data_IF_466967010040
#
_entry.id   IF_466967010040
#
_cell.length_a   1.000
_cell.length_b   1.000
_cell.length_c   1.000
_cell.angle_alpha   90.00
_cell.angle_beta   90.00
_cell.angle_gamma   90.00
#
_symmetry.space_group_name_H-M   'P 1'
#
loop_
_entity.id
_entity.type
_entity.pdbx_description
1 polymer ?
#
# COMPACT_ATOMS: atom_id res chain seq x y z
N UNK A 1 8.80 15.53 18.91
CA UNK A 1 8.38 16.47 18.32
C UNK A 1 7.25 17.69 19.15
N UNK A 2 7.53 18.78 18.92
CA UNK A 2 7.14 19.97 19.72
C UNK A 2 6.45 21.18 19.35
N UNK A 3 5.38 20.94 19.49
CA UNK A 3 4.16 21.78 18.83
C UNK A 3 3.61 22.93 19.75
N UNK A 4 4.36 24.10 19.37
CA UNK A 4 4.00 25.47 20.24
C UNK A 4 2.64 26.32 19.33
N UNK A 5 1.44 26.60 20.34
CA UNK A 5 0.88 27.53 20.02
C UNK A 5 -0.26 27.54 18.68
N UNK A 6 0.22 25.75 18.58
CA UNK A 6 -0.71 25.02 17.54
C UNK A 6 -1.88 24.09 17.83
N UNK A 7 -3.00 24.13 17.03
CA UNK A 7 -3.80 22.99 17.21
C UNK A 7 -4.44 22.15 15.68
N UNK A 8 -5.72 21.67 15.98
CA UNK A 8 -5.80 20.79 14.58
C UNK A 8 -4.78 20.13 13.70
N UNK A 9 -3.46 19.95 14.25
CA UNK A 9 -2.10 19.58 13.17
C UNK A 9 -2.60 18.06 13.43
N UNK A 10 -2.30 17.49 12.15
CA UNK A 10 -2.59 16.03 11.98
C UNK A 10 -1.10 15.40 11.74
N UNK A 11 -1.00 14.68 12.18
CA UNK A 11 0.18 13.97 12.44
C UNK A 11 0.30 12.35 12.08
N UNK A 12 0.34 11.53 11.30
CA UNK A 12 0.10 10.15 11.62
C UNK A 12 1.02 9.59 10.27
N UNK A 13 1.38 8.11 10.53
CA UNK A 13 2.06 6.98 9.87
C UNK A 13 3.68 7.75 10.49
N UNK A 14 3.64 7.19 11.59
CA UNK A 14 4.72 7.44 12.56
C UNK A 14 5.29 6.18 13.64
N UNK A 15 6.20 6.09 13.79
CA UNK A 15 6.68 4.97 14.85
C UNK A 15 7.21 5.67 16.38
N UNK A 16 6.34 5.95 16.61
CA UNK A 16 6.99 6.76 18.24
C UNK A 16 7.31 5.66 19.56
N UNK A 17 8.51 5.27 19.82
CA UNK A 17 9.17 4.75 20.78
C UNK A 17 8.71 5.61 22.21
N UNK A 18 9.12 5.13 23.16
CA UNK A 18 8.37 4.83 24.70
C UNK A 18 7.33 6.18 24.48
N UNK A 19 6.30 5.01 24.00
CA UNK A 19 4.65 5.91 23.96
C UNK A 19 4.95 7.40 23.80
N UNK A 20 5.90 7.88 22.96
CA UNK A 20 5.63 9.32 22.36
C UNK A 20 5.96 10.51 24.05
N UNK A 21 6.96 9.87 24.80
CA UNK A 21 7.33 10.70 25.78
C UNK A 21 7.95 12.63 25.70
N UNK A 22 8.68 11.94 24.50
CA UNK A 22 9.40 13.15 23.85
C UNK A 22 8.01 13.87 22.48
N UNK A 23 7.01 13.81 23.37
CA UNK A 23 6.28 15.05 22.40
C UNK A 23 5.52 15.78 23.20
N UNK A 24 5.98 17.09 23.21
CA UNK A 24 5.22 18.05 23.69
C UNK A 24 4.40 19.01 23.16
N UNK A 25 3.37 19.09 24.35
CA UNK A 25 2.16 19.90 22.99
C UNK A 25 1.95 21.13 23.90
N UNK A 26 2.65 22.20 23.78
CA UNK A 26 2.04 23.35 24.63
C UNK A 26 1.14 24.15 24.59
N UNK A 27 0.63 24.36 25.76
CA UNK A 27 -0.81 25.16 26.07
C UNK A 27 -2.05 23.79 26.17
N UNK A 28 -1.35 22.87 25.67
CA UNK A 28 -2.48 21.27 25.71
C UNK A 28 -3.61 21.28 24.86
N UNK A 29 -3.31 22.09 23.68
CA UNK A 29 -4.33 22.70 22.55
C UNK A 29 -4.53 21.41 21.63
N UNK A 30 -5.52 21.10 21.25
CA UNK A 30 -5.73 19.44 20.47
C UNK A 30 -5.20 19.22 19.36
N UNK A 31 -4.30 17.80 19.12
CA UNK A 31 -3.89 17.90 17.80
C UNK A 31 -4.22 16.15 17.56
N UNK A 32 -4.43 16.20 16.49
CA UNK A 32 -4.74 15.06 15.84
C UNK A 32 -3.29 14.22 15.64
N UNK A 33 -3.30 13.23 16.25
CA UNK A 33 -2.12 12.23 15.81
C UNK A 33 -2.26 11.07 15.04
N UNK A 34 -3.46 11.10 14.12
CA UNK A 34 -4.24 10.31 13.21
C UNK A 34 -4.68 10.99 11.55
N UNK A 35 -4.72 10.36 10.59
CA UNK A 35 -5.26 11.03 9.35
C UNK A 35 -6.63 10.48 9.43
N UNK A 36 -7.28 9.81 10.00
CA UNK A 36 -8.77 9.28 10.21
C UNK A 36 -8.86 7.82 9.54
N UNK A 37 -9.70 7.46 9.36
CA UNK A 37 -10.03 5.99 9.02
C UNK A 37 -10.42 6.12 6.97
N UNK A 38 -9.79 5.47 6.17
CA UNK A 38 -9.14 4.13 6.66
C UNK A 38 -7.61 4.52 6.98
N UNK A 39 -7.33 6.05 6.61
CA UNK A 39 -5.80 5.86 6.17
C UNK A 39 -4.97 5.17 8.08
N UNK A 40 -5.55 5.62 8.97
CA UNK A 40 -5.29 5.03 10.19
C UNK A 40 -4.51 6.32 10.76
N UNK A 41 -3.39 6.10 12.02
CA UNK A 41 -2.95 6.98 13.08
C UNK A 41 -1.26 6.55 13.20
N UNK A 42 -0.52 6.50 14.41
CA UNK A 42 0.64 6.11 14.40
C UNK A 42 0.74 5.23 15.33
N UNK A 43 1.96 4.08 15.55
CA UNK A 43 2.14 3.28 16.15
C UNK A 43 2.90 3.88 17.35
N UNK A 44 2.42 3.32 18.77
CA UNK A 44 3.12 3.76 19.82
C UNK A 44 3.86 2.70 20.45
N UNK A 45 5.17 2.60 21.10
CA UNK A 45 5.52 1.50 21.20
C UNK A 45 5.05 1.32 22.97
N UNK A 46 4.51 0.10 22.96
CA UNK A 46 4.14 -0.15 24.67
C UNK A 46 2.52 0.01 24.68
N UNK A 47 1.76 0.82 23.66
CA UNK A 47 0.07 0.85 23.26
C UNK A 47 -0.09 -0.59 22.60
N UNK A 48 -0.52 -1.41 23.33
CA UNK A 48 -1.53 -2.30 22.24
C UNK A 48 -2.88 -2.32 22.54
N UNK A 49 -3.60 -2.99 21.80
CA UNK A 49 -5.77 -3.58 22.42
C UNK A 49 -5.93 -4.52 21.39
N UNK A 50 -6.98 -4.66 21.59
CA UNK A 50 -7.74 -5.17 20.34
C UNK A 50 -7.82 -4.95 18.84
N UNK A 51 -7.38 -5.73 18.21
CA UNK A 51 -7.88 -5.21 16.62
C UNK A 51 -9.26 -5.91 16.40
N UNK A 52 -10.04 -6.32 16.69
CA UNK A 52 -11.32 -7.05 16.60
C UNK A 52 -12.52 -6.29 15.80
N UNK A 53 -12.11 -4.80 15.26
CA UNK A 53 -13.44 -4.26 14.51
C UNK A 53 -13.10 -3.31 13.57
N UNK A 54 -13.37 -3.20 12.59
CA UNK A 54 -12.99 -2.51 11.71
C UNK A 54 -13.79 -1.09 11.32
N UNK A 55 -13.68 -0.10 10.67
CA UNK A 55 -14.98 1.30 9.92
C UNK A 55 -14.44 2.49 10.97
N UNK A 56 -15.10 3.35 10.65
CA UNK A 56 -14.50 4.79 11.14
C UNK A 56 -15.43 4.66 12.60
N UNK A 57 -16.20 3.71 13.08
CA UNK A 57 -16.54 3.68 14.19
C UNK A 57 -15.87 2.46 15.21
N UNK A 58 -15.06 2.10 14.65
CA UNK A 58 -14.46 0.48 15.11
C UNK A 58 -15.48 -0.22 15.29
N UNK A 59 -16.12 -0.40 14.96
CA UNK A 59 -17.51 -0.86 15.41
C UNK A 59 -18.32 -2.31 14.42
N UNK A 60 -17.31 -2.56 13.60
CA UNK A 60 -18.33 -3.38 12.14
C UNK A 60 -17.24 -4.86 12.30
N UNK A 61 -17.30 -5.97 12.63
CA UNK A 61 -16.30 -6.99 13.36
C UNK A 61 -15.44 -7.44 12.29
N UNK A 62 -14.04 -7.72 12.64
CA UNK A 62 -13.42 -7.82 11.53
C UNK A 62 -11.95 -6.82 11.85
N UNK A 63 -10.71 -7.82 11.84
CA UNK A 63 -9.45 -6.89 11.69
C UNK A 63 -8.92 -5.70 10.98
N UNK A 64 -8.47 -5.21 10.87
CA UNK A 64 -7.79 -4.27 9.86
C UNK A 64 -6.17 -3.67 10.37
N UNK A 65 -5.92 -4.17 11.05
CA UNK A 65 -4.40 -3.23 11.47
C UNK A 65 -4.63 -2.01 12.30
N UNK A 66 -5.22 -1.83 12.88
CA UNK A 66 -5.95 -0.47 13.71
C UNK A 66 -6.60 -1.09 15.01
N UNK A 67 -5.72 -0.55 16.00
CA UNK A 67 -6.46 -0.95 17.54
C UNK A 67 -7.66 -0.26 17.61
N UNK A 68 -8.45 -1.04 17.92
CA UNK A 68 -10.00 -0.48 18.18
C UNK A 68 -10.30 0.60 18.99
N UNK A 69 -9.37 1.09 20.07
CA UNK A 69 -9.39 2.00 20.71
C UNK A 69 -8.57 3.16 20.76
N UNK A 70 -8.86 4.30 20.43
CA UNK A 70 -8.30 5.47 21.00
C UNK A 70 -7.34 5.32 21.89
N UNK A 71 -5.98 5.84 21.41
CA UNK A 71 -5.14 6.27 22.55
C UNK A 71 -4.59 7.69 22.77
N UNK A 72 -4.50 8.20 23.79
CA UNK A 72 -4.21 9.81 24.15
C UNK A 72 -3.37 9.88 24.96
N UNK A 73 -1.71 9.85 24.65
CA UNK A 73 -1.25 9.56 26.09
C UNK A 73 -0.51 10.70 26.82
N UNK A 74 -0.87 11.94 26.55
CA UNK A 74 -0.59 13.15 27.24
C UNK A 74 -2.22 14.48 26.40
N UNK A 75 -2.12 14.96 27.51
CA UNK A 75 -3.01 16.38 26.89
C UNK A 75 -2.87 17.18 25.49
N UNK A 76 -4.04 17.06 24.66
CA UNK A 76 -3.17 17.86 23.51
C UNK A 76 -2.79 16.71 22.34
N UNK A 77 -2.62 15.18 22.55
CA UNK A 77 -2.33 14.19 21.52
C UNK A 77 -3.68 13.71 21.57
N UNK A 78 -4.00 13.44 20.65
CA UNK A 78 -5.54 12.18 20.22
C UNK A 78 -5.04 11.81 18.97
N UNK A 79 -4.56 10.18 19.02
CA UNK A 79 -4.86 9.55 17.67
C UNK A 79 -5.96 7.82 18.14
N UNK A 80 -6.96 8.44 17.60
CA UNK A 80 -7.99 7.87 17.11
C UNK A 80 -8.45 6.27 16.11
N UNK A 81 -7.15 6.12 16.14
CA UNK A 81 -6.52 5.16 14.92
C UNK A 81 -5.49 4.90 14.79
N UNK A 82 -5.16 4.09 16.45
CA UNK A 82 -3.31 3.31 16.62
C UNK A 82 -3.31 2.73 15.79
N UNK A 83 -1.76 2.24 15.34
CA UNK A 83 -1.83 1.05 14.49
C UNK A 83 -1.13 0.21 14.93
N UNK A 84 -1.79 -1.05 14.65
CA UNK A 84 -1.60 -2.42 15.54
C UNK A 84 0.14 -3.17 15.49
N UNK A 85 0.59 -2.50 14.80
CA UNK A 85 2.31 -2.73 14.78
C UNK A 85 2.86 -1.72 13.98
N UNK A 86 4.61 -1.48 13.78
CA UNK A 86 5.02 -0.42 13.10
C UNK A 86 4.56 -0.68 11.89
N UNK A 87 4.84 0.80 11.06
CA UNK A 87 4.64 0.95 9.86
C UNK A 87 6.38 0.79 9.34
N UNK A 88 6.03 0.45 8.14
CA UNK A 88 7.11 0.57 7.15
C UNK A 88 7.11 1.20 6.17
N UNK A 89 7.31 2.49 5.67
CA UNK A 89 7.41 3.21 4.36
C UNK A 89 8.41 1.66 3.75
N UNK A 90 8.42 1.67 2.33
CA UNK A 90 9.22 1.33 1.29
C UNK A 90 8.99 1.97 0.00
N UNK A 91 9.94 2.48 0.09
CA UNK A 91 10.25 3.46 -1.48
C UNK A 91 10.18 2.23 -2.96
N UNK A 92 8.65 2.48 -3.64
CA UNK A 92 8.50 1.67 -4.37
C UNK A 92 9.48 2.44 -5.98
N UNK A 93 9.87 3.26 -6.47
CA UNK A 93 10.96 4.33 -7.26
C UNK A 93 10.27 5.31 -7.46
N UNK A 94 10.52 5.99 -7.93
CA UNK A 94 10.62 7.42 -8.74
C UNK A 94 10.49 7.28 -10.25
N UNK A 95 9.00 8.38 -10.30
CA UNK A 95 8.19 8.20 -12.04
C UNK A 95 8.12 9.46 -12.11
N UNK A 96 8.41 10.50 -13.39
CA UNK A 96 8.09 11.71 -13.54
C UNK A 96 8.58 12.43 -12.57
N UNK A 97 9.16 12.37 -12.01
CA UNK A 97 9.70 13.13 -10.85
C UNK A 97 8.74 12.94 -9.23
N UNK A 98 8.24 11.93 -9.11
CA UNK A 98 7.01 11.73 -8.24
C UNK A 98 7.77 10.90 -7.58
N UNK A 99 8.39 10.47 -6.20
CA UNK A 99 8.53 9.05 -5.61
C UNK A 99 7.37 8.39 -4.99
N UNK A 100 7.05 7.04 -5.67
CA UNK A 100 6.12 6.21 -4.83
C UNK A 100 6.82 5.67 -3.81
N UNK A 101 5.70 5.33 -2.42
CA UNK A 101 5.94 4.56 -1.54
C UNK A 101 5.10 3.40 -1.09
N UNK A 102 5.31 2.47 -0.56
CA UNK A 102 4.33 1.52 -0.39
C UNK A 102 4.36 1.50 1.32
N UNK A 103 2.93 1.64 2.26
CA UNK A 103 3.28 1.45 3.34
C UNK A 103 2.86 0.35 4.05
N UNK A 104 3.79 -0.65 4.56
CA UNK A 104 3.41 -1.48 5.26
C UNK A 104 3.07 -1.51 7.03
N UNK A 105 2.26 -2.30 7.47
CA UNK A 105 2.03 -2.33 8.53
C UNK A 105 1.92 -3.95 9.02
N UNK A 106 2.78 -4.55 9.77
CA UNK A 106 3.14 -5.60 9.85
C UNK A 106 3.35 -6.41 11.02
N UNK A 107 3.08 -7.20 11.81
CA UNK A 107 3.75 -8.13 12.95
C UNK A 107 4.68 -8.72 12.56
N UNK A 108 5.30 -8.90 11.08
CA UNK A 108 6.07 -9.85 10.40
C UNK A 108 7.08 -8.54 10.30
N UNK A 109 8.65 -8.50 10.44
CA UNK A 109 9.78 -8.69 9.17
C UNK A 109 9.52 -8.64 7.96
N UNK A 110 9.54 -7.00 7.52
CA UNK A 110 9.41 -6.95 5.91
C UNK A 110 10.93 -6.81 5.25
N UNK A 111 11.28 -7.05 4.18
CA UNK A 111 12.49 -7.41 3.20
C UNK A 111 11.90 -7.54 1.95
N UNK A 112 12.99 -7.67 1.24
CA UNK A 112 13.25 -7.97 -0.06
C UNK A 112 11.72 -7.48 -0.76
N UNK A 113 11.44 -5.81 -0.51
CA UNK A 113 10.32 -5.30 -2.00
C UNK A 113 10.85 -5.55 -3.02
N UNK A 114 10.07 -6.08 -4.13
CA UNK A 114 10.27 -5.93 -5.89
C UNK A 114 9.41 -5.23 -6.21
N UNK A 115 9.13 -4.26 -6.65
CA UNK A 115 8.09 -3.48 -7.56
C UNK A 115 8.85 -3.41 -9.32
N UNK A 116 8.42 -3.69 -10.05
CA UNK A 116 8.64 -3.67 -11.11
C UNK A 116 7.53 -3.48 -12.28
N UNK A 117 7.59 -2.29 -12.81
CA UNK A 117 6.22 -1.72 -13.40
C UNK A 117 6.49 -2.33 -14.95
N UNK A 118 7.60 -2.86 -15.08
CA UNK A 118 7.74 -2.88 -17.01
C UNK A 118 7.72 -5.05 -16.98
N UNK A 119 7.72 -5.44 -15.61
CA UNK A 119 7.14 -6.84 -15.51
C UNK A 119 6.30 -7.34 -15.63
N UNK A 120 5.28 -6.30 -14.73
CA UNK A 120 3.93 -6.34 -14.42
C UNK A 120 3.48 -5.48 -13.38
N UNK A 121 2.08 -5.56 -12.89
CA UNK A 121 1.08 -4.95 -12.04
C UNK A 121 1.11 -5.43 -10.95
N UNK A 122 2.48 -6.04 -10.11
CA UNK A 122 2.35 -6.71 -9.08
C UNK A 122 3.64 -5.73 -8.58
N UNK A 123 3.42 -6.16 -6.87
CA UNK A 123 4.56 -5.88 -5.74
C UNK A 123 4.89 -7.17 -5.28
N UNK A 124 5.81 -7.74 -5.21
CA UNK A 124 6.38 -8.37 -4.26
C UNK A 124 7.44 -8.29 -2.80
N UNK A 125 7.26 -8.85 -1.64
CA UNK A 125 8.08 -8.74 -0.23
C UNK A 125 8.13 -10.03 0.10
N UNK A 126 9.48 -10.16 0.94
CA UNK A 126 9.40 -11.07 1.57
C UNK A 126 8.86 -11.03 3.93
N UNK A 127 8.28 -11.72 4.19
CA UNK A 127 7.67 -11.49 5.56
C UNK A 127 8.62 -12.70 6.32
N UNK A 128 8.95 -12.31 7.31
CA UNK A 128 9.44 -13.47 8.21
C UNK A 128 8.62 -13.29 9.77
N UNK A 129 8.68 -13.99 10.44
CA UNK A 129 7.82 -14.07 12.04
C UNK A 129 7.87 -15.84 12.61
N UNK A 130 7.73 -15.63 14.08
CA UNK A 130 8.38 -17.35 14.31
C UNK A 130 7.25 -17.59 14.19
N UNK A 131 7.55 -19.01 13.55
CA UNK A 131 6.61 -20.62 13.28
C UNK A 131 5.55 -20.61 14.25
N UNK A 132 4.55 -21.06 14.00
CA UNK A 132 2.53 -21.26 15.06
C UNK A 132 2.36 -20.08 15.26
N UNK A 133 2.59 -18.91 14.72
CA UNK A 133 1.95 -17.21 15.11
C UNK A 133 1.12 -17.11 13.88
N UNK A 134 0.50 -16.48 14.30
CA UNK A 134 -0.12 -15.86 12.80
C UNK A 134 0.61 -14.03 12.80
N UNK A 135 1.07 -14.08 11.14
CA UNK A 135 0.65 -12.95 10.84
C UNK A 135 -0.50 -12.60 10.24
N UNK A 136 -0.15 -10.87 10.04
CA UNK A 136 -1.19 -9.97 9.70
C UNK A 136 -0.46 -8.93 8.50
N UNK A 137 -0.88 -8.31 7.49
CA UNK A 137 0.15 -7.11 6.90
C UNK A 137 -1.36 -6.27 6.25
N UNK A 138 -1.32 -5.56 6.51
CA UNK A 138 -2.20 -3.85 6.29
C UNK A 138 -0.80 -3.55 5.27
N UNK A 139 -0.96 -3.36 3.94
CA UNK A 139 -0.37 -2.32 2.68
C UNK A 139 -1.62 -1.13 2.28
N UNK A 140 -0.62 0.13 2.53
CA UNK A 140 -1.52 1.05 1.77
C UNK A 140 -1.02 1.19 0.25
N UNK A 141 -1.52 0.66 -0.79
CA UNK A 141 -1.18 1.42 -1.62
C UNK A 141 -2.15 2.15 -2.71
N UNK A 142 -0.98 3.14 -3.17
CA UNK A 142 -1.62 4.59 -3.91
C UNK A 142 -2.28 3.94 -5.31
N UNK A 143 -3.41 4.47 -5.66
CA UNK A 143 -4.61 4.12 -6.69
C UNK A 143 -3.43 4.76 -7.85
N UNK A 144 -2.97 5.73 -7.98
CA UNK A 144 -1.90 5.99 -9.34
C UNK A 144 -0.98 5.50 -9.38
N UNK A 145 -0.76 4.07 -8.29
CA UNK A 145 0.72 3.48 -8.71
C UNK A 145 0.27 2.13 -9.02
N UNK A 146 -1.05 1.30 -8.58
CA UNK A 146 -0.82 -0.31 -8.82
C UNK A 146 -2.51 -0.11 -8.73
N UNK A 147 -3.59 -0.67 -9.22
CA UNK A 147 -5.01 -0.85 -8.89
C UNK A 147 -5.55 -1.89 -9.53
N UNK A 148 -6.63 -2.29 -9.56
CA UNK A 148 -7.64 -3.22 -9.48
C UNK A 148 -8.86 -2.70 -10.33
N UNK A 149 -9.59 -3.40 -11.68
CA UNK A 149 -10.81 -3.11 -11.79
C UNK A 149 -11.65 -4.28 -11.30
N UNK A 150 -11.18 -5.37 -10.54
CA UNK A 150 -12.09 -6.85 -9.96
C UNK A 150 -11.43 -6.85 -8.51
N UNK A 151 -10.76 -7.53 -8.75
CA UNK A 151 -10.26 -8.08 -7.47
C UNK A 151 -8.29 -8.37 -7.62
N UNK A 152 -8.25 -8.16 -6.01
CA UNK A 152 -6.74 -8.38 -5.69
C UNK A 152 -6.22 -9.69 -6.07
N UNK A 153 -5.06 -10.03 -6.81
CA UNK A 153 -4.45 -11.51 -6.31
C UNK A 153 -3.62 -11.50 -5.28
N UNK A 154 -4.35 -11.82 -3.98
CA UNK A 154 -2.79 -11.92 -3.01
C UNK A 154 -2.18 -12.94 -2.96
N UNK A 155 -0.51 -13.57 -3.03
CA UNK A 155 -0.25 -15.00 -2.52
C UNK A 155 0.60 -14.63 -1.84
N UNK A 156 0.49 -15.65 -0.93
CA UNK A 156 1.78 -15.80 0.20
C UNK A 156 2.21 -17.20 -0.08
N UNK A 157 3.30 -17.08 -0.19
CA UNK A 157 4.43 -18.26 -0.72
C UNK A 157 3.68 -19.44 -1.79
N UNK A 158 3.06 -18.27 -2.72
CA UNK A 158 2.57 -19.02 -3.95
C UNK A 158 0.72 -19.59 -3.63
N UNK A 159 0.39 -19.38 -2.36
CA UNK A 159 -0.83 -19.84 -2.09
C UNK A 159 -1.60 -18.59 -1.96
N UNK A 160 -2.80 -18.91 -2.67
CA UNK A 160 -3.95 -17.82 -2.80
C UNK A 160 -4.48 -17.33 -1.23
N UNK A 161 -4.45 -15.96 -0.97
CA UNK A 161 -5.26 -15.69 -0.11
C UNK A 161 -6.45 -15.20 -0.59
N UNK A 162 -7.81 -16.09 -0.31
CA UNK A 162 -9.04 -16.10 -0.37
C UNK A 162 -9.73 -15.14 0.88
N UNK A 163 -9.16 -14.83 1.43
CA UNK A 163 -9.91 -14.02 2.90
C UNK A 163 -9.14 -12.55 3.04
N UNK A 164 -9.45 -11.48 2.61
CA UNK A 164 -8.56 -10.55 2.79
C UNK A 164 -9.48 -8.72 2.63
N UNK A 165 -9.47 -7.96 3.64
CA UNK A 165 -10.29 -6.75 3.51
C UNK A 165 -9.85 -6.05 2.67
N UNK A 166 -10.50 -5.28 2.14
CA UNK A 166 -10.22 -4.02 0.93
C UNK A 166 -10.89 -2.49 1.62
N UNK A 167 -10.08 -1.85 2.11
CA UNK A 167 -10.56 -0.23 2.25
C UNK A 167 -10.23 0.55 1.54
N UNK A 168 -11.10 1.32 1.12
CA UNK A 168 -10.18 2.54 -0.33
C UNK A 168 -10.68 3.79 0.39
N UNK A 169 -9.81 5.13 0.37
CA UNK A 169 -10.44 6.57 -0.36
C UNK A 169 -9.60 6.84 -1.28
N UNK A 170 -10.03 8.41 -1.15
CA UNK A 170 -9.43 8.83 -2.37
C UNK A 170 -8.39 8.79 -3.23
N UNK A 171 -7.52 8.44 -2.46
CA UNK A 171 -5.97 8.25 -3.14
C UNK A 171 -5.41 7.09 -3.09
N UNK A 172 -6.01 6.10 -2.19
CA UNK A 172 -5.43 4.72 -1.86
C UNK A 172 -6.12 3.70 -1.74
N UNK A 173 -5.53 2.53 -1.55
CA UNK A 173 -6.35 0.86 -1.39
C UNK A 173 -5.64 0.84 -0.61
N UNK A 174 -6.50 0.01 0.99
CA UNK A 174 -5.74 -0.75 1.85
C UNK A 174 -6.04 -1.89 2.06
N UNK A 175 -5.16 -2.57 1.68
CA UNK A 175 -5.41 -4.20 2.03
C UNK A 175 -4.95 -5.02 3.53
N UNK A 176 -5.98 -5.59 4.11
CA UNK A 176 -5.49 -6.61 5.00
C UNK A 176 -5.41 -7.48 4.86
N UNK A 177 -4.63 -8.88 5.28
CA UNK A 177 -4.67 -10.02 5.52
C UNK A 177 -3.55 -10.75 6.05
N UNK A 178 -4.27 -11.50 6.71
CA UNK A 178 -3.36 -12.78 7.57
C UNK A 178 -3.23 -14.14 7.02
N UNK A 179 -1.76 -14.25 7.59
CA UNK A 179 -1.01 -15.45 7.02
C UNK A 179 -0.50 -16.19 8.38
N UNK A 180 0.04 -17.52 8.30
CA UNK A 180 0.88 -18.50 9.43
C UNK A 180 2.38 -18.12 9.25
N UNK A 181 2.80 -17.08 10.32
CA UNK A 181 3.68 -16.13 10.16
C UNK A 181 5.24 -18.07 9.91
N UNK A 182 6.20 -17.83 8.86
CA UNK A 182 7.32 -18.09 9.02
C UNK A 182 8.15 -17.62 7.48
N UNK A 183 9.04 -17.37 7.21
CA UNK A 183 9.53 -17.11 6.03
C UNK A 183 9.27 -17.26 4.75
N UNK A 184 8.29 -16.58 4.18
CA UNK A 184 7.21 -16.07 3.16
C UNK A 184 7.58 -15.28 2.34
N UNK A 185 6.69 -15.49 1.21
CA UNK A 185 7.37 -14.13 0.19
C UNK A 185 5.96 -13.66 -0.17
N UNK A 186 5.21 -12.74 -0.15
CA UNK A 186 3.47 -11.61 -0.59
C UNK A 186 3.99 -11.24 -2.15
N UNK A 187 3.18 -11.79 -2.30
CA UNK A 187 2.52 -11.38 -4.01
C UNK A 187 0.99 -10.43 -4.25
N UNK A 188 1.26 -9.27 -4.56
CA UNK A 188 -0.06 -8.45 -4.85
C UNK A 188 -0.37 -7.95 -5.67
N UNK A 189 -0.72 -8.10 -6.32
CA UNK A 189 -0.62 -8.02 -7.92
C UNK A 189 -2.53 -7.54 -8.21
N UNK A 190 -2.47 -6.76 -8.43
CA UNK A 190 -3.49 -5.37 -9.69
C UNK A 190 -3.67 -6.70 -11.00
N UNK A 191 -4.49 -5.26 -11.54
CA UNK A 191 -5.40 -5.63 -13.33
C UNK A 191 -4.24 -4.54 -13.80
N UNK A 192 -3.79 -3.12 -13.18
CA UNK A 192 -2.92 -2.25 -14.31
C UNK A 192 -1.80 -1.83 -12.59
N UNK A 193 -0.95 -0.90 -13.53
CA UNK A 193 0.22 -0.14 -12.86
C UNK A 193 0.26 0.94 -13.34
N UNK A 194 0.91 2.01 -12.89
CA UNK A 194 0.95 3.26 -13.46
C UNK A 194 0.93 3.49 -15.06
N UNK A 195 0.37 4.23 -15.75
CA UNK A 195 0.33 4.33 -17.12
C UNK A 195 1.28 4.90 -18.00
N UNK A 196 2.17 5.67 -17.20
CA UNK A 196 3.32 5.69 -17.48
C UNK A 196 3.95 4.77 -18.44
N UNK A 197 4.17 3.97 -17.42
CA UNK A 197 4.80 2.58 -17.27
C UNK A 197 4.56 1.21 -18.42
N UNK A 198 3.23 1.65 -18.52
CA UNK A 198 2.70 0.52 -19.71
C UNK A 198 3.95 0.78 -20.77
N UNK A 199 3.78 -0.72 -21.68
CA UNK A 199 4.81 -0.42 -22.71
C UNK A 199 3.69 0.23 -23.95
N UNK A 200 3.58 1.09 -24.48
CA UNK A 200 2.76 2.05 -25.69
C UNK A 200 2.76 0.52 -26.36
N UNK A 201 1.41 0.12 -26.83
CA UNK A 201 1.05 -1.05 -28.10
C UNK A 201 1.27 -0.01 -29.29
N UNK A 202 0.93 1.54 -28.92
CA UNK A 202 0.98 2.11 -30.68
C UNK A 202 2.12 2.12 -31.78
N UNK A 203 3.13 1.90 -30.84
CA UNK A 203 4.38 2.15 -32.05
C UNK A 203 4.50 0.75 -32.90
N UNK A 204 4.23 -0.39 -31.79
CA UNK A 204 4.13 -1.81 -32.24
C UNK A 204 3.20 -2.12 -33.21
N UNK A 205 2.09 -1.08 -33.05
CA UNK A 205 0.73 -1.30 -34.42
C UNK A 205 1.32 -0.56 -35.50
N UNK A 206 2.46 1.06 -35.71
CA UNK A 206 2.53 1.00 -36.51
C UNK A 206 3.50 0.54 -36.90
N UNK A 207 4.60 -0.15 -36.43
CA UNK A 207 5.36 -1.34 -37.31
C UNK A 207 4.32 -2.60 -38.02
N UNK A 208 3.35 -2.90 -37.57
CA UNK A 208 2.92 -3.81 -37.89
C UNK A 208 2.05 -3.39 -39.44
N UNK A 209 1.43 -2.02 -39.10
CA UNK A 209 0.20 -1.64 -40.22
C UNK A 209 1.68 -1.36 -41.39
N UNK A 210 2.86 -0.57 -40.92
CA UNK A 210 4.02 -0.41 -42.00
C UNK A 210 4.57 -1.68 -42.75
N UNK A 211 5.00 -2.46 -42.49
CA UNK A 211 4.92 -4.21 -42.68
C UNK A 211 3.98 -4.61 -43.56
N UNK A 212 2.54 -4.34 -42.97
CA UNK A 212 1.44 -4.60 -43.90
C UNK A 212 1.56 -3.92 -45.45
N UNK A 213 1.76 -2.46 -45.16
CA UNK A 213 1.82 -1.62 -46.51
C UNK A 213 3.01 -2.16 -47.22
N UNK A 214 3.85 -2.62 -46.69
CA UNK A 214 5.35 -2.51 -47.66
C UNK A 214 4.91 -3.72 -48.20
N UNK A 215 4.18 -5.07 -48.04
CA UNK A 215 3.77 -6.59 -48.27
C UNK A 215 2.87 -6.12 -49.10
N UNK A 216 2.14 -5.15 -48.91
CA UNK A 216 0.77 -4.59 -50.21
C UNK A 216 1.23 -4.11 -51.21
N UNK A 217 2.44 -2.84 -51.24
CA UNK A 217 3.06 -2.51 -52.35
C UNK A 217 4.14 -3.31 -52.99
N UNK A 218 4.56 -4.43 -52.63
CA UNK A 218 5.36 -4.88 -53.09
C UNK A 218 4.87 -5.98 -54.01
N UNK A 219 3.92 -6.00 -53.83
CA UNK A 219 2.45 -6.98 -54.57
C UNK A 219 2.22 -6.34 -55.74
N UNK A 220 1.70 -5.02 -55.54
CA UNK A 220 1.16 -4.47 -56.49
C UNK A 220 2.18 -3.93 -57.65
N UNK A 221 3.22 -3.99 -57.04
CA UNK A 221 4.51 -3.79 -57.79
C UNK A 221 4.90 -4.82 -58.94
N UNK A 222 5.02 -6.25 -58.51
CA UNK A 222 4.92 -7.75 -58.75
C UNK A 222 4.26 -7.34 -60.04
N UNK A 223 2.78 -7.34 -59.85
CA UNK A 223 1.15 -7.16 -60.57
C UNK A 223 1.84 -6.41 -62.09
N UNK A 224 2.33 -5.14 -61.36
CA UNK A 224 2.92 -4.53 -63.11
C UNK A 224 3.75 -4.53 -63.83
N UNK A 225 4.82 -5.77 -63.47
CA UNK A 225 5.90 -5.64 -64.38
C UNK A 225 5.51 -6.75 -64.92
N UNK A 226 4.59 -7.99 -65.04
CA UNK A 226 3.60 -8.82 -66.00
C UNK A 226 3.07 -8.57 -67.22
N UNK A 227 3.03 -7.21 -67.84
CA UNK A 227 1.75 -7.00 -68.61
C UNK A 227 2.83 -5.98 -69.39
#
# INVERSE_FOLDING_TARGET
IYIYMASNNRIYHNTFYENGLDIFVENGAVNYFDGGYPSGGNYWEGYSGADSNHGPGQNIAGSDGIIDTPYSPSAGIIDNYPLAAPFVAIRAGTWNGLTFSFEVISNSTISDLQFNPQIGPFLKFNVSGMYETTGFCRITIPKKVLWTENSWNITVNGQKIENYLELIDEENTYLYFTYNHSTKTVTIQGTHIIPELQPSILPLLFMALSILAIIFANKTQKKGQTS
#
